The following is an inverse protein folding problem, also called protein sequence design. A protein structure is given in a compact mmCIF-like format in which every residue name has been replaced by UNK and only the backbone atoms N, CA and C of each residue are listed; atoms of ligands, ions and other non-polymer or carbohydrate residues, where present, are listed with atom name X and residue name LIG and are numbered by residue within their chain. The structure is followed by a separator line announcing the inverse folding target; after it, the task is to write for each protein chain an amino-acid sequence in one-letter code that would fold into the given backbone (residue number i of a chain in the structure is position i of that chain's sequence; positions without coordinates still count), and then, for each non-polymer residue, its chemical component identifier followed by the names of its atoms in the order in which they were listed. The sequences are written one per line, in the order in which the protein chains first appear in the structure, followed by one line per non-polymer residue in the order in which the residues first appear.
data_IF_237655959692
#
_entry.id   IF_237655959692
#
_cell.length_a   1.000
_cell.length_b   1.000
_cell.length_c   1.000
_cell.angle_alpha   90.00
_cell.angle_beta   90.00
_cell.angle_gamma   90.00
#
_symmetry.space_group_name_H-M   'P 1'
#
loop_
_entity.id
_entity.type
_entity.pdbx_description
1 polymer ?
#
# COMPACT_ATOMS: atom_id res chain seq x y z
N UNK A 1 2.53 -18.35 -36.21
CA UNK A 1 1.04 -17.53 -35.55
C UNK A 1 1.28 -16.14 -35.18
N UNK A 2 1.07 -15.19 -34.93
CA UNK A 2 1.40 -14.01 -34.71
C UNK A 2 0.23 -13.66 -33.70
N UNK A 3 0.25 -13.52 -32.56
CA UNK A 3 -0.69 -12.74 -31.67
C UNK A 3 -1.14 -11.39 -31.78
N UNK A 4 -2.41 -11.31 -31.89
CA UNK A 4 -2.55 -10.00 -32.22
C UNK A 4 -2.89 -9.19 -30.50
N UNK A 5 -1.64 -8.00 -30.48
CA UNK A 5 -1.64 -7.23 -29.07
C UNK A 5 -3.07 -6.77 -28.12
N UNK A 6 -4.70 -7.31 -29.33
CA UNK A 6 -6.04 -6.59 -28.67
C UNK A 6 -6.25 -8.33 -27.19
N UNK A 7 -5.43 -9.61 -27.63
CA UNK A 7 -6.25 -10.21 -27.18
C UNK A 7 -5.44 -10.59 -25.62
N UNK A 8 -3.81 -10.27 -25.09
CA UNK A 8 -3.38 -9.89 -24.51
C UNK A 8 -3.96 -8.83 -23.38
N UNK A 9 -4.87 -7.43 -23.70
CA UNK A 9 -5.93 -7.05 -23.03
C UNK A 9 -6.57 -7.55 -22.35
N UNK A 10 -7.37 -8.07 -22.92
CA UNK A 10 -8.44 -9.05 -22.85
C UNK A 10 -8.49 -9.93 -21.70
N UNK A 11 -7.24 -10.45 -21.65
CA UNK A 11 -7.24 -11.55 -20.37
C UNK A 11 -6.28 -10.41 -19.28
N UNK A 12 -5.93 -9.72 -19.71
CA UNK A 12 -5.32 -9.25 -18.13
C UNK A 12 -6.35 -8.45 -17.60
N UNK A 13 -7.31 -7.98 -18.41
CA UNK A 13 -8.95 -7.67 -17.31
C UNK A 13 -9.61 -8.35 -16.77
N UNK A 14 -9.43 -9.95 -17.19
CA UNK A 14 -10.31 -10.61 -17.15
C UNK A 14 -9.67 -11.84 -15.80
N UNK A 15 -8.48 -11.34 -15.54
CA UNK A 15 -8.17 -11.87 -14.45
C UNK A 15 -8.16 -10.95 -13.29
N UNK A 16 -7.88 -9.44 -13.24
CA UNK A 16 -7.78 -8.80 -12.14
C UNK A 16 -9.69 -8.47 -11.47
N UNK A 17 -10.28 -8.69 -12.24
CA UNK A 17 -11.59 -9.04 -11.53
C UNK A 17 -11.85 -10.23 -10.84
N UNK A 18 -11.20 -11.51 -11.71
CA UNK A 18 -11.74 -12.73 -10.61
C UNK A 18 -11.08 -13.42 -9.53
N UNK A 19 -9.71 -12.22 -9.26
CA UNK A 19 -9.01 -12.58 -8.24
C UNK A 19 -8.27 -11.28 -7.59
N UNK A 20 -9.05 -10.21 -6.88
CA UNK A 20 -8.68 -8.88 -5.82
C UNK A 20 -7.32 -9.47 -5.01
N UNK A 21 -6.45 -8.58 -5.48
CA UNK A 21 -5.31 -8.88 -4.33
C UNK A 21 -5.82 -8.21 -2.76
N UNK A 22 -5.60 -8.86 -2.08
CA UNK A 22 -5.70 -8.56 -0.83
C UNK A 22 -5.27 -7.80 0.19
N UNK A 23 -5.64 -5.92 0.80
CA UNK A 23 -4.47 -5.43 1.10
C UNK A 23 -4.35 -5.50 2.44
N UNK A 24 -2.91 -5.52 3.34
CA UNK A 24 -2.44 -5.86 4.21
C UNK A 24 -2.98 -4.46 4.78
N UNK A 25 -3.29 -4.84 6.01
CA UNK A 25 -3.28 -3.30 6.74
C UNK A 25 -2.08 -2.83 6.77
N UNK A 26 -1.96 -1.27 6.55
CA UNK A 26 -0.77 -0.28 6.10
C UNK A 26 0.10 -0.64 7.07
N UNK A 27 -0.15 -0.96 8.47
CA UNK A 27 0.28 -1.07 9.41
C UNK A 27 1.34 -1.87 9.58
N UNK A 28 0.83 -3.22 8.81
CA UNK A 28 1.81 -4.52 8.76
C UNK A 28 2.21 -4.88 7.66
N UNK A 29 2.34 -3.90 6.43
CA UNK A 29 2.68 -3.33 5.72
C UNK A 29 4.11 -3.13 5.91
N UNK A 30 4.05 -1.94 6.86
CA UNK A 30 4.95 -1.55 7.16
C UNK A 30 6.12 -1.86 7.78
N UNK A 31 6.25 -2.96 8.59
CA UNK A 31 7.14 -3.67 8.87
C UNK A 31 7.82 -4.60 8.44
N UNK A 32 7.77 -4.71 7.48
CA UNK A 32 8.01 -5.68 6.29
C UNK A 32 9.17 -4.62 5.79
N UNK A 33 10.60 -5.43 5.58
CA UNK A 33 11.77 -4.37 5.31
C UNK A 33 11.83 -3.85 3.83
N UNK A 34 12.07 -2.60 3.77
CA UNK A 34 11.82 -2.24 2.70
C UNK A 34 12.43 -3.09 1.15
N UNK A 35 13.49 -3.27 1.11
CA UNK A 35 14.06 -4.09 0.32
C UNK A 35 13.25 -5.22 -0.15
N UNK A 36 12.61 -5.87 1.12
CA UNK A 36 12.23 -7.33 0.26
C UNK A 36 10.59 -6.96 -0.36
N UNK A 37 9.90 -6.08 0.27
CA UNK A 37 8.76 -5.13 -0.27
C UNK A 37 8.92 -4.80 -1.57
N UNK A 38 10.07 -4.05 -1.88
CA UNK A 38 9.66 -3.07 -3.27
C UNK A 38 10.18 -4.24 -4.73
N UNK A 39 11.27 -5.43 -3.63
CA UNK A 39 11.23 -7.06 -4.70
C UNK A 39 9.98 -7.78 -4.66
N UNK A 40 9.22 -7.47 -3.47
CA UNK A 40 8.15 -8.86 -3.87
C UNK A 40 7.25 -7.96 -5.07
N UNK A 41 7.24 -6.44 -4.69
CA UNK A 41 6.23 -5.66 -5.77
C UNK A 41 6.06 -5.37 -7.17
N UNK A 42 7.41 -6.04 -7.47
CA UNK A 42 8.08 -5.43 -8.67
C UNK A 42 7.77 -6.70 -9.45
N UNK A 43 7.89 -8.07 -9.28
CA UNK A 43 8.34 -9.15 -9.41
C UNK A 43 6.59 -9.71 -9.57
N UNK A 44 5.84 -9.43 -8.73
CA UNK A 44 4.53 -9.38 -8.81
C UNK A 44 4.16 -9.29 -9.89
N UNK A 45 4.21 -8.24 -10.68
CA UNK A 45 4.09 -7.62 -11.74
C UNK A 45 4.38 -7.78 -12.93
N UNK A 46 5.76 -8.73 -12.92
CA UNK A 46 6.64 -9.65 -13.98
C UNK A 46 6.04 -10.61 -14.46
N UNK A 47 5.49 -11.62 -12.58
CA UNK A 47 4.62 -13.07 -12.96
C UNK A 47 3.23 -12.42 -13.65
N UNK A 48 2.28 -11.54 -13.29
CA UNK A 48 1.40 -10.99 -14.29
C UNK A 48 1.40 -11.07 -15.74
N UNK A 49 2.82 -10.54 -15.64
CA UNK A 49 2.97 -10.32 -17.51
C UNK A 49 3.34 -11.70 -18.22
N UNK A 50 4.01 -12.64 -17.49
CA UNK A 50 4.79 -14.07 -18.00
C UNK A 50 3.32 -15.22 -17.83
N UNK A 51 2.53 -15.38 -19.16
CA UNK A 51 1.45 -16.13 -18.96
C UNK A 51 1.53 -17.25 -19.30
N UNK A 52 2.39 -18.32 -18.40
CA UNK A 52 2.83 -19.39 -18.57
C UNK A 52 2.29 -20.04 -17.36
N UNK A 53 1.64 -21.49 -16.77
CA UNK A 53 1.25 -21.44 -15.66
C UNK A 53 2.46 -22.39 -14.86
N UNK A 54 3.45 -23.09 -15.46
CA UNK A 54 4.43 -23.16 -14.95
C UNK A 54 5.65 -22.74 -14.42
N UNK A 55 5.66 -21.08 -15.13
CA UNK A 55 6.66 -19.75 -14.75
C UNK A 55 5.84 -19.44 -13.90
N UNK A 56 4.50 -19.50 -13.69
CA UNK A 56 3.78 -18.49 -12.32
C UNK A 56 4.17 -19.32 -11.16
N UNK A 57 4.20 -20.99 -11.15
CA UNK A 57 4.46 -21.55 -10.25
C UNK A 57 5.79 -21.91 -9.88
N UNK A 58 6.69 -21.46 -10.95
CA UNK A 58 7.91 -21.39 -10.44
C UNK A 58 8.38 -20.07 -9.42
N UNK A 59 7.58 -19.30 -9.89
CA UNK A 59 7.94 -17.70 -9.20
C UNK A 59 7.32 -17.55 -7.92
N UNK A 60 6.01 -17.90 -7.83
CA UNK A 60 5.64 -18.17 -6.23
C UNK A 60 6.58 -19.12 -5.99
N UNK A 61 6.66 -20.33 -5.68
CA UNK A 61 7.49 -20.88 -5.24
C UNK A 61 8.90 -20.23 -4.52
N UNK A 62 9.80 -19.50 -5.63
CA UNK A 62 10.90 -19.17 -5.32
C UNK A 62 10.70 -17.78 -4.20
N UNK A 63 9.34 -16.96 -4.73
CA UNK A 63 9.27 -16.02 -3.73
C UNK A 63 8.80 -16.28 -2.01
N UNK A 64 8.24 -17.67 -2.10
CA UNK A 64 8.00 -18.07 -0.90
C UNK A 64 9.22 -18.57 -0.37
N UNK A 65 9.97 -19.05 -0.45
CA UNK A 65 11.55 -19.29 -0.05
C UNK A 65 11.87 -18.04 0.19
N UNK A 66 12.33 -17.01 -0.70
CA UNK A 66 12.75 -15.66 -0.65
C UNK A 66 12.00 -15.35 0.87
N UNK A 67 11.20 -15.06 0.87
CA UNK A 67 10.25 -14.72 2.23
C UNK A 67 9.82 -15.36 3.34
N UNK A 68 9.99 -16.59 2.84
CA UNK A 68 10.46 -17.09 4.17
C UNK A 68 11.74 -17.68 4.77
N UNK A 69 12.99 -17.28 4.24
CA UNK A 69 14.48 -16.83 4.37
C UNK A 69 14.63 -15.82 4.96
N UNK A 70 13.74 -14.42 4.58
CA UNK A 70 14.14 -13.26 5.10
C UNK A 70 13.69 -13.02 7.06
N UNK A 71 12.32 -13.71 6.77
CA UNK A 71 11.90 -13.69 7.93
C UNK A 71 12.32 -14.92 9.09
N UNK A 72 12.74 -15.99 8.69
CA UNK A 72 13.34 -16.95 9.27
C UNK A 72 14.30 -16.36 9.91
N UNK A 73 15.41 -15.73 9.06
CA UNK A 73 16.64 -14.79 9.57
C UNK A 73 16.41 -13.94 10.84
N UNK A 74 15.04 -12.94 10.37
CA UNK A 74 14.76 -12.18 11.05
C UNK A 74 14.07 -12.54 12.42
N UNK A 75 13.37 -14.08 12.51
CA UNK A 75 13.15 -14.51 13.72
C UNK A 75 14.45 -14.82 14.62
N UNK A 76 15.30 -15.72 13.81
CA UNK A 76 16.87 -16.09 14.48
C UNK A 76 17.49 -14.53 15.16
N UNK A 77 17.65 -13.80 14.32
CA UNK A 77 18.51 -12.26 15.02
C UNK A 77 17.52 -11.73 15.85
N UNK A 78 16.41 -11.72 16.73
CA UNK A 78 15.51 -11.23 17.33
C UNK A 78 15.84 -11.99 18.36
N UNK A 79 16.22 -11.29 19.97
CA UNK A 79 16.24 -11.67 21.18
C UNK A 79 14.46 -11.74 21.42
N UNK A 80 13.53 -10.60 21.39
CA UNK A 80 12.66 -10.60 21.61
C UNK A 80 11.54 -11.32 21.29
N UNK A 81 11.00 -12.22 22.18
CA UNK A 81 9.57 -13.12 22.43
C UNK A 81 8.79 -12.68 21.16
N UNK A 82 8.00 -11.48 21.59
CA UNK A 82 6.90 -10.75 21.18
C UNK A 82 7.02 -10.20 19.53
N UNK A 83 8.57 -9.63 19.23
CA UNK A 83 8.94 -9.71 17.86
C UNK A 83 9.21 -11.09 17.30
N UNK A 84 9.28 -12.24 17.72
CA UNK A 84 9.39 -13.56 16.99
C UNK A 84 7.95 -13.43 16.41
N UNK A 85 6.96 -13.46 16.83
CA UNK A 85 5.51 -14.02 17.02
C UNK A 85 5.23 -12.56 16.18
N UNK A 86 5.31 -11.46 16.01
CA UNK A 86 5.24 -10.72 14.80
C UNK A 86 5.55 -11.08 13.72
N UNK A 87 7.09 -11.45 13.72
CA UNK A 87 7.82 -11.44 12.43
C UNK A 87 6.65 -12.79 11.52
N UNK A 88 6.79 -14.19 12.60
CA UNK A 88 5.89 -15.04 11.90
C UNK A 88 4.40 -14.77 11.59
N UNK A 89 3.66 -14.23 12.42
CA UNK A 89 2.33 -13.93 11.74
C UNK A 89 2.34 -12.78 10.48
N UNK A 90 3.15 -12.22 10.31
CA UNK A 90 3.65 -11.75 9.03
C UNK A 90 3.60 -12.47 8.01
N UNK A 91 4.54 -12.99 8.13
CA UNK A 91 5.20 -14.05 7.14
C UNK A 91 3.68 -15.22 7.15
N UNK A 92 3.04 -15.40 7.99
CA UNK A 92 2.11 -16.06 7.29
C UNK A 92 0.54 -15.81 6.59
N UNK A 93 0.41 -14.15 6.71
CA UNK A 93 -0.06 -13.66 6.44
C UNK A 93 0.54 -12.95 4.56
N UNK A 94 1.30 -13.08 4.26
CA UNK A 94 2.05 -13.02 3.32
C UNK A 94 2.01 -14.22 2.59
N UNK A 95 2.11 -15.50 3.40
CA UNK A 95 2.22 -16.40 2.22
C UNK A 95 0.57 -16.87 2.45
N UNK A 96 -0.20 -16.62 2.77
CA UNK A 96 -1.31 -16.74 2.95
C UNK A 96 -2.12 -15.98 1.10
N UNK A 97 -1.86 -14.38 1.43
CA UNK A 97 -1.99 -13.90 0.03
C UNK A 97 -1.26 -14.91 -1.37
N UNK A 98 -0.11 -14.98 -0.86
CA UNK A 98 0.50 -15.53 -2.07
C UNK A 98 -0.11 -16.73 -2.74
N UNK A 99 -1.03 -17.63 -2.04
CA UNK A 99 -1.60 -18.67 -1.44
C UNK A 99 -2.80 -18.60 -2.42
N UNK A 100 -3.44 -17.10 -2.76
CA UNK A 100 -4.94 -16.95 -3.33
C UNK A 100 -4.59 -16.77 -4.77
N UNK A 101 -3.51 -16.36 -5.18
CA UNK A 101 -3.10 -16.34 -6.30
C UNK A 101 -2.47 -17.50 -6.79
N UNK A 102 -1.90 -18.58 -6.02
CA UNK A 102 -1.81 -20.51 -6.61
C UNK A 102 -3.30 -20.53 -6.37
N UNK A 103 -4.21 -20.95 -5.75
CA UNK A 103 -5.48 -21.33 -5.85
C UNK A 103 -6.15 -21.96 -6.77
N UNK A 104 -5.35 -21.86 -8.57
CA UNK A 104 -6.25 -23.19 -9.21
C UNK A 104 -5.00 -24.31 -9.17
N UNK A 105 -3.62 -24.13 -8.31
CA UNK A 105 -2.96 -25.13 -8.72
C UNK A 105 -2.83 -26.15 -6.67
N UNK A 106 -3.45 -26.91 -6.75
CA UNK A 106 -3.01 -27.88 -5.88
C UNK A 106 -1.40 -28.37 -5.40
N UNK A 107 -0.72 -27.24 -4.69
CA UNK A 107 0.49 -27.67 -4.77
C UNK A 107 1.21 -27.87 -3.44
N UNK A 108 1.61 -29.31 -3.46
CA UNK A 108 1.99 -29.64 -2.46
C UNK A 108 3.45 -29.05 -1.74
N UNK A 109 4.60 -28.20 -2.70
CA UNK A 109 5.23 -27.44 -1.93
C UNK A 109 4.79 -26.03 -1.05
N UNK A 110 3.78 -25.38 -1.79
CA UNK A 110 2.83 -24.50 -0.69
C UNK A 110 2.29 -25.14 0.74
N UNK A 111 1.70 -25.89 0.75
CA UNK A 111 1.31 -26.77 2.00
C UNK A 111 2.57 -26.66 2.35
N UNK A 112 3.63 -27.22 1.99
CA UNK A 112 4.60 -27.55 3.24
C UNK A 112 5.37 -26.57 3.72
N UNK A 113 5.61 -25.49 2.74
CA UNK A 113 6.05 -23.54 3.29
C UNK A 113 4.85 -23.58 4.60
N UNK A 114 3.46 -23.08 4.10
CA UNK A 114 2.54 -23.37 5.58
C UNK A 114 2.89 -23.82 6.98
N UNK A 115 2.96 -25.22 6.83
CA UNK A 115 3.10 -26.06 7.69
C UNK A 115 4.39 -25.60 8.51
N UNK A 116 5.14 -25.45 7.72
CA UNK A 116 6.87 -24.96 8.25
C UNK A 116 6.66 -23.52 8.82
N UNK A 117 6.05 -22.99 8.71
CA UNK A 117 5.54 -21.40 9.59
C UNK A 117 5.01 -21.82 10.84
N UNK A 118 3.71 -22.81 10.65
CA UNK A 118 2.65 -23.19 11.90
C UNK A 118 3.82 -24.16 12.81
N UNK A 119 4.42 -24.70 12.35
CA UNK A 119 5.46 -25.36 12.46
C UNK A 119 6.79 -25.05 14.02
N UNK A 120 7.29 -23.72 13.39
CA UNK A 120 7.98 -22.85 13.92
C UNK A 120 7.18 -21.84 14.76
N UNK A 121 5.92 -21.39 14.49
CA UNK A 121 5.23 -20.83 15.60
C UNK A 121 4.63 -21.47 16.68
N UNK A 122 4.79 -22.75 16.90
CA UNK A 122 4.21 -23.36 18.05
C UNK A 122 5.67 -24.15 18.34
N UNK A 123 6.81 -23.96 17.70
CA UNK A 123 7.86 -23.79 18.53
C UNK A 123 8.40 -22.75 19.32
N UNK A 124 8.27 -21.52 18.67
CA UNK A 124 8.49 -20.11 19.39
C UNK A 124 7.62 -20.32 20.70
N UNK A 125 6.09 -20.74 20.40
CA UNK A 125 5.21 -20.83 21.58
C UNK A 125 5.84 -21.37 22.64
N UNK A 126 6.26 -23.00 22.45
CA UNK A 126 6.13 -23.74 23.80
C UNK A 126 7.51 -23.47 24.38
N UNK A 127 8.60 -22.60 23.53
CA UNK A 127 9.49 -22.47 23.90
C UNK A 127 9.94 -21.38 24.51
N UNK A 128 8.52 -20.80 25.12
CA UNK A 128 8.36 -19.52 26.07
C UNK A 128 9.22 -18.78 27.01
N UNK A 129 10.40 -19.99 27.62
CA UNK A 129 11.08 -19.95 29.05
C UNK A 129 12.26 -19.60 28.67
N UNK A 130 12.69 -19.30 27.31
CA UNK A 130 14.06 -18.59 27.64
C UNK A 130 14.76 -17.17 28.22
N UNK A 131 13.54 -16.68 27.83
CA UNK A 131 13.61 -14.61 28.01
C UNK A 131 13.42 -14.48 29.53
N UNK A 132 13.82 -14.85 30.19
CA UNK A 132 14.10 -14.33 31.89
C UNK A 132 15.26 -13.92 31.42
N UNK A 133 15.02 -12.39 30.96
CA UNK A 133 16.06 -11.59 30.99
C UNK A 133 15.60 -10.41 32.20
N UNK A 134 16.20 -9.96 33.62
CA UNK A 134 16.01 -9.56 34.67
C UNK A 134 14.99 -8.25 33.99
N UNK A 135 14.29 -8.14 35.15
CA UNK A 135 13.37 -6.53 34.78
C UNK A 135 14.20 -5.66 35.76
N UNK A 136 15.48 -5.24 35.89
CA UNK A 136 16.39 -4.24 36.24
C UNK A 136 16.33 -2.95 35.60
N UNK A 137 15.64 -2.03 36.10
CA UNK A 137 15.35 -0.28 35.65
C UNK A 137 15.28 -0.14 33.97
N UNK A 138 13.95 -0.88 33.24
CA UNK A 138 13.56 -0.04 32.53
C UNK A 138 12.63 1.40 32.95
N UNK A 139 13.72 2.61 32.90
CA UNK A 139 13.28 3.97 32.76
C UNK A 139 11.98 4.24 32.09
N UNK A 140 11.01 4.43 32.59
CA UNK A 140 9.67 4.90 32.29
C UNK A 140 9.99 5.39 31.12
N UNK A 141 9.05 4.69 29.97
CA UNK A 141 9.08 4.36 28.88
C UNK A 141 9.00 5.86 28.27
N UNK A 142 9.87 6.12 27.42
CA UNK A 142 9.79 7.82 26.88
C UNK A 142 8.73 7.91 26.17
N UNK A 143 7.66 8.32 26.24
CA UNK A 143 6.60 8.79 25.51
C UNK A 143 6.46 7.94 24.34
N UNK A 144 5.52 6.91 23.47
CA UNK A 144 5.43 6.50 22.21
C UNK A 144 5.16 7.63 21.51
N UNK A 145 5.87 8.30 20.68
CA UNK A 145 5.94 9.72 19.54
C UNK A 145 4.40 8.71 18.81
N UNK A 146 3.63 9.29 19.10
CA UNK A 146 2.40 9.11 18.66
C UNK A 146 1.90 9.66 17.60
N UNK A 147 2.43 9.16 16.43
CA UNK A 147 2.65 9.71 15.07
C UNK A 147 1.56 10.82 14.90
N UNK A 148 1.22 12.01 14.23
CA UNK A 148 -0.02 12.65 14.09
C UNK A 148 -0.59 12.54 12.57
N UNK A 149 -1.58 12.54 12.61
CA UNK A 149 -2.61 12.57 10.92
C UNK A 149 -1.69 13.53 9.80
N UNK A 150 -0.87 14.45 10.35
CA UNK A 150 -0.32 14.91 9.69
C UNK A 150 1.62 14.60 9.04
N UNK A 151 2.21 13.40 10.14
CA UNK A 151 2.85 13.03 9.90
C UNK A 151 2.30 11.55 9.22
N UNK A 152 1.17 11.07 9.06
CA UNK A 152 1.16 9.95 8.51
C UNK A 152 0.86 10.50 6.95
N UNK A 153 0.25 11.61 6.84
CA UNK A 153 0.09 12.02 5.53
C UNK A 153 1.19 12.17 4.59
N UNK A 154 1.86 13.32 5.25
CA UNK A 154 3.12 13.40 5.11
C UNK A 154 3.76 12.28 4.27
N UNK A 155 4.16 11.14 5.04
CA UNK A 155 4.85 10.12 4.62
C UNK A 155 4.64 9.38 3.16
N UNK A 156 2.92 9.34 3.15
CA UNK A 156 2.34 8.86 2.06
C UNK A 156 2.27 9.67 0.83
N UNK A 157 2.35 11.19 0.95
CA UNK A 157 2.50 11.88 -0.19
C UNK A 157 3.97 11.74 -0.16
N UNK A 158 5.10 11.33 0.47
CA UNK A 158 6.32 11.10 -0.09
C UNK A 158 6.33 10.04 -0.91
N UNK A 159 6.43 8.91 -0.33
CA UNK A 159 5.88 8.09 -0.81
C UNK A 159 5.46 7.68 -2.45
N UNK A 160 4.45 8.65 -2.41
CA UNK A 160 3.85 9.28 -4.13
C UNK A 160 4.58 10.37 -4.51
N UNK A 161 5.86 10.81 -4.37
CA UNK A 161 6.64 11.85 -5.08
C UNK A 161 5.55 12.91 -5.15
N UNK A 162 4.51 13.37 -4.34
CA UNK A 162 3.73 14.04 -4.40
C UNK A 162 4.93 15.55 -4.47
N UNK A 163 6.08 15.65 -3.93
CA UNK A 163 6.70 16.60 -3.74
C UNK A 163 7.89 16.85 -5.00
N UNK A 164 7.86 15.90 -5.70
CA UNK A 164 8.35 16.12 -6.98
C UNK A 164 7.81 16.64 -8.08
N UNK A 165 6.63 17.23 -7.98
CA UNK A 165 5.50 17.69 -8.97
C UNK A 165 6.11 18.93 -9.36
N UNK A 166 6.24 19.34 -10.50
CA UNK A 166 6.60 21.01 -10.51
C UNK A 166 5.96 21.73 -9.89
N UNK A 167 4.39 22.24 -9.96
CA UNK A 167 4.03 23.08 -8.97
C UNK A 167 3.98 22.51 -7.54
N UNK A 168 4.43 21.53 -7.26
CA UNK A 168 4.93 21.86 -5.48
C UNK A 168 6.08 22.17 -5.07
N UNK A 169 7.18 21.98 -6.52
CA UNK A 169 8.64 22.36 -6.37
C UNK A 169 8.71 23.40 -6.34
N UNK A 170 7.46 24.38 -6.98
CA UNK A 170 7.48 25.90 -6.82
C UNK A 170 7.29 26.71 -5.77
N UNK A 171 6.46 26.08 -5.16
CA UNK A 171 6.28 26.67 -3.92
C UNK A 171 7.26 26.56 -2.53
N UNK A 172 6.93 27.74 -2.01
CA UNK A 172 7.78 28.29 -1.13
C UNK A 172 7.62 27.08 0.20
N UNK A 173 6.37 26.78 0.64
CA UNK A 173 6.23 26.64 2.02
C UNK A 173 5.60 25.16 1.42
N UNK A 174 5.64 24.61 0.59
CA UNK A 174 5.30 23.06 0.04
C UNK A 174 5.52 22.15 1.28
N UNK A 175 6.27 22.51 2.53
CA UNK A 175 6.79 21.53 3.62
C UNK A 175 5.80 21.44 4.42
N UNK A 176 4.57 22.66 4.58
CA UNK A 176 3.44 22.79 5.14
C UNK A 176 2.09 22.59 4.83
N UNK A 177 2.20 21.88 3.62
CA UNK A 177 0.96 21.37 3.00
C UNK A 177 0.33 20.62 3.53
N UNK A 178 1.13 19.14 3.89
CA UNK A 178 0.16 18.31 4.55
C UNK A 178 -0.86 18.75 5.94
N UNK A 179 -0.06 19.68 6.79
CA UNK A 179 -0.64 20.28 7.93
C UNK A 179 -1.88 21.17 7.43
N UNK A 180 -1.76 21.78 6.27
CA UNK A 180 -3.03 22.58 5.38
C UNK A 180 -4.16 21.44 4.89
N UNK A 181 -3.78 20.75 4.45
CA UNK A 181 -4.46 19.12 4.05
C UNK A 181 -4.89 18.65 4.73
N UNK A 182 -4.52 17.58 5.95
CA UNK A 182 -5.31 17.52 7.28
C UNK A 182 -6.29 18.10 7.89
N UNK A 183 -6.40 19.87 8.13
CA UNK A 183 -6.71 20.92 8.51
C UNK A 183 -8.15 20.93 7.87
N UNK A 184 -7.72 20.49 6.08
CA UNK A 184 -8.93 20.97 5.15
C UNK A 184 -10.03 20.13 5.04
N UNK A 185 -11.37 20.50 4.47
CA UNK A 185 -12.67 19.62 3.82
C UNK A 185 -12.10 18.68 3.29
N UNK A 186 -12.84 17.96 2.74
CA UNK A 186 -11.93 16.67 1.93
C UNK A 186 -12.25 17.05 0.24
N UNK A 187 -13.21 18.19 -0.16
CA UNK A 187 -13.56 18.63 -1.21
C UNK A 187 -12.26 19.57 -1.65
N UNK A 188 -11.53 20.87 -0.99
CA UNK A 188 -10.70 21.77 -0.59
C UNK A 188 -9.38 20.87 -1.03
N UNK A 189 -9.10 19.23 -0.09
CA UNK A 189 -8.17 18.81 -0.70
C UNK A 189 -8.12 17.95 -1.87
N UNK A 190 -9.37 17.47 -2.25
CA UNK A 190 -9.66 16.96 -4.13
C UNK A 190 -8.66 18.13 -4.38
N UNK A 191 -9.71 19.03 -4.47
CA UNK A 191 -9.51 20.66 -5.59
C UNK A 191 -8.16 20.90 -5.77
N UNK A 192 -7.51 20.51 -4.23
CA UNK A 192 -5.88 20.98 -4.03
C UNK A 192 -4.65 20.07 -4.76
N UNK A 193 -5.37 18.94 -4.60
CA UNK A 193 -4.02 17.68 -5.17
C UNK A 193 -4.92 17.54 -6.93
N UNK A 194 -5.75 18.22 -7.18
CA UNK A 194 -6.03 18.07 -8.69
C UNK A 194 -5.38 19.46 -9.46
N UNK A 195 -5.29 20.41 -8.97
CA UNK A 195 -4.71 22.00 -9.61
C UNK A 195 -3.41 21.54 -9.26
N UNK A 196 -2.46 20.84 -8.62
CA UNK A 196 -1.09 20.37 -8.36
C UNK A 196 -0.57 19.35 -9.02
N UNK A 197 -1.66 18.97 -10.37
CA UNK A 197 -1.18 17.45 -10.96
C UNK A 197 -1.59 16.51 -10.20
N UNK A 198 -1.40 16.22 -9.06
CA UNK A 198 -1.13 14.72 -8.43
C UNK A 198 -2.43 13.67 -8.60
N UNK A 199 -3.63 14.34 -9.03
CA UNK A 199 -4.40 13.11 -9.17
C UNK A 199 -4.21 12.60 -10.51
N UNK A 200 -4.00 13.38 -11.90
CA UNK A 200 -3.01 12.93 -13.02
C UNK A 200 -2.25 12.37 -13.12
N UNK A 201 -1.31 12.67 -12.11
CA UNK A 201 0.12 11.66 -12.14
C UNK A 201 -0.15 10.45 -11.07
N UNK A 202 -0.92 10.39 -10.28
CA UNK A 202 -1.79 8.94 -10.06
C UNK A 202 -2.29 7.99 -10.84
N UNK A 203 -2.95 8.94 -11.10
CA UNK A 203 -4.37 7.89 -12.68
C UNK A 203 -2.93 7.70 -14.04
N UNK A 204 -2.12 8.17 -14.33
CA UNK A 204 -1.29 8.08 -15.04
C UNK A 204 0.15 6.71 -15.25
N UNK A 205 0.77 7.09 -13.42
CA UNK A 205 1.96 6.74 -13.39
C UNK A 205 1.51 5.53 -11.95
N UNK A 206 0.83 6.11 -11.35
CA UNK A 206 0.54 5.33 -9.73
C UNK A 206 -0.13 3.42 -9.83
N UNK A 207 -1.27 3.92 -10.25
CA UNK A 207 -2.54 3.27 -10.18
C UNK A 207 -2.94 2.56 -11.56
N UNK A 208 -3.16 1.12 -11.60
CA UNK A 208 -3.44 1.07 -13.06
C UNK A 208 -5.07 0.99 -13.08
N UNK A 209 -5.41 1.55 -12.09
CA UNK A 209 -7.10 1.36 -12.18
C UNK A 209 -8.00 2.74 -11.33
N UNK A 210 -8.72 3.53 -11.90
CA UNK A 210 -9.39 4.55 -11.20
C UNK A 210 -9.91 4.18 -9.93
N UNK A 211 -10.78 3.15 -9.41
CA UNK A 211 -11.15 2.54 -8.09
C UNK A 211 -10.20 2.36 -7.06
N UNK A 212 -8.95 1.87 -7.81
CA UNK A 212 -7.84 1.37 -6.23
C UNK A 212 -7.44 2.77 -6.23
N UNK A 213 -7.23 3.71 -7.41
CA UNK A 213 -6.69 5.17 -6.89
C UNK A 213 -7.63 5.65 -6.08
N UNK A 214 -8.87 5.97 -6.46
CA UNK A 214 -10.09 6.34 -5.36
C UNK A 214 -9.83 5.35 -3.78
N UNK A 215 -9.92 4.71 -3.76
CA UNK A 215 -9.52 3.97 -2.18
C UNK A 215 -8.63 4.22 -1.58
N UNK A 216 -7.22 4.08 -2.84
CA UNK A 216 -5.91 4.29 -1.74
C UNK A 216 -6.26 6.06 -1.16
N UNK A 217 -6.79 6.96 -2.11
CA UNK A 217 -6.85 8.52 -2.08
C UNK A 217 -8.03 8.44 -0.47
N UNK A 218 -9.11 7.33 -0.54
CA UNK A 218 -9.95 7.73 0.43
C UNK A 218 -9.30 7.03 1.70
N UNK A 219 -8.62 6.22 2.10
CA UNK A 219 -7.53 5.72 3.14
C UNK A 219 -6.85 7.12 3.77
N UNK A 220 -5.68 7.67 2.87
CA UNK A 220 -5.35 8.45 2.95
C UNK A 220 -5.65 9.61 3.66
N UNK A 221 -6.97 10.46 3.52
CA UNK A 221 -8.14 11.18 3.31
C UNK A 221 -9.00 10.87 5.16
N UNK A 222 -8.83 9.73 5.13
CA UNK A 222 -10.04 9.63 6.14
C UNK A 222 -11.81 9.49 5.36
N UNK A 223 -11.80 8.99 4.26
CA UNK A 223 -12.86 9.40 3.61
C UNK A 223 -13.45 8.00 3.17
N UNK A 224 -14.49 7.78 2.55
CA UNK A 224 -15.15 6.75 1.66
C UNK A 224 -14.53 7.02 0.03
N UNK A 225 -14.54 5.99 -0.66
CA UNK A 225 -14.16 5.62 -1.97
C UNK A 225 -15.63 6.87 -3.07
N UNK A 226 -16.63 6.76 -2.70
CA UNK A 226 -17.51 7.53 -2.99
C UNK A 226 -17.69 8.64 -3.23
N UNK A 227 -17.40 9.28 -1.76
CA UNK A 227 -16.60 10.53 -1.87
C UNK A 227 -15.60 11.19 -2.37
N UNK A 228 -14.73 10.34 -2.53
CA UNK A 228 -13.26 10.77 -3.74
C UNK A 228 -13.79 10.95 -4.78
N UNK A 229 -14.80 9.72 -5.68
CA UNK A 229 -14.81 9.51 -6.68
C UNK A 229 -15.59 10.91 -7.35
N UNK A 230 -16.48 11.10 -6.43
CA UNK A 230 -17.67 11.83 -6.50
C UNK A 230 -16.75 13.37 -6.79
N UNK A 231 -15.97 14.05 -5.82
CA UNK A 231 -15.24 15.04 -5.69
C UNK A 231 -14.40 14.77 -6.74
N UNK A 232 -13.87 14.07 -7.25
CA UNK A 232 -12.63 14.26 -8.25
C UNK A 232 -13.53 14.07 -9.64
N UNK A 233 -14.64 13.47 -10.07
CA UNK A 233 -15.35 13.65 -11.41
C UNK A 233 -16.29 14.57 -11.46
N UNK A 234 -16.92 15.45 -10.50
CA UNK A 234 -17.45 17.15 -10.48
C UNK A 234 -16.50 18.06 -10.83
N UNK A 235 -14.76 17.69 -11.01
CA UNK A 235 -14.19 18.78 -11.68
C UNK A 235 -14.07 18.97 -13.52
N UNK A 236 -14.75 17.78 -13.96
CA UNK A 236 -14.79 17.56 -15.35
C UNK A 236 -16.23 18.56 -15.66
N UNK A 237 -15.65 18.98 -16.91
CA UNK A 237 -17.31 20.17 -17.14
C UNK A 237 -18.40 19.34 -17.69
N UNK A 238 -18.39 17.82 -18.06
CA UNK A 238 -19.34 17.26 -18.58
C UNK A 238 -20.19 16.18 -17.23
N UNK A 239 -19.62 16.52 -16.17
CA UNK A 239 -20.43 15.70 -15.15
C UNK A 239 -21.72 15.58 -14.97
N UNK A 240 -22.31 14.70 -14.23
CA UNK A 240 -23.85 14.59 -13.92
C UNK A 240 -23.49 14.07 -12.34
N UNK A 241 -22.13 14.27 -11.93
CA UNK A 241 -22.23 14.07 -10.29
C UNK A 241 -23.21 15.52 -9.63
N UNK A 242 -23.70 14.98 -8.33
CA UNK A 242 -24.50 15.82 -7.83
C UNK A 242 -23.71 16.80 -7.10
N UNK A 243 -23.67 18.18 -7.35
CA UNK A 243 -22.82 19.32 -7.10
C UNK A 243 -23.37 19.94 -5.76
N UNK A 244 -24.56 19.38 -5.07
CA UNK A 244 -25.17 19.65 -3.98
C UNK A 244 -24.08 18.87 -2.63
N UNK A 245 -23.56 17.83 -3.49
CA UNK A 245 -22.98 16.28 -2.85
C UNK A 245 -21.12 17.04 -2.59
N UNK A 246 -20.96 16.90 -3.88
CA UNK A 246 -19.33 16.66 -4.29
C UNK A 246 -19.62 18.43 -4.45
N UNK A 247 -18.66 19.29 -3.97
CA UNK A 247 -18.21 20.57 -4.05
C UNK A 247 -16.96 20.59 -4.38
N UNK A 248 -16.21 20.19 -4.53
CA UNK A 248 -14.38 20.22 -5.28
C UNK A 248 -14.61 21.37 -5.97
N UNK A 249 -15.60 21.43 -7.39
CA UNK A 249 -15.19 22.75 -7.82
C UNK A 249 -15.40 23.72 -7.36
N UNK A 250 -16.11 24.25 -6.45
CA UNK A 250 -16.45 25.21 -5.82
C UNK A 250 -15.36 26.04 -5.16
N UNK A 251 -13.96 24.44 -4.98
CA UNK A 251 -12.90 24.69 -3.96
C UNK A 251 -11.87 25.40 -5.00
N UNK A 252 -11.90 25.60 -6.19
CA UNK A 252 -10.71 25.22 -7.32
C UNK A 252 -9.97 26.45 -7.02
N UNK A 253 -11.28 27.64 -7.51
CA UNK A 253 -10.68 29.34 -7.16
C UNK A 253 -10.11 29.27 -6.04
N UNK A 254 -10.39 28.81 -4.81
CA UNK A 254 -9.65 29.13 -3.45
C UNK A 254 -8.19 28.16 -3.70
N UNK A 255 -8.45 27.05 -3.61
CA UNK A 255 -7.44 26.38 -4.06
C UNK A 255 -5.90 27.06 -5.00
N UNK A 256 -6.08 27.42 -6.36
CA UNK A 256 -5.52 28.90 -6.89
C UNK A 256 -4.84 29.94 -5.80
N UNK A 257 -5.98 30.39 -5.49
CA UNK A 257 -5.66 31.82 -4.73
C UNK A 257 -4.70 31.10 -3.36
N UNK A 258 -5.29 30.23 -2.75
CA UNK A 258 -3.86 29.49 -1.49
C UNK A 258 -2.53 29.18 -2.42
N UNK A 259 -2.43 28.41 -3.25
CA UNK A 259 -1.30 28.13 -4.16
C UNK A 259 -0.06 29.33 -4.53
N UNK A 260 -1.36 30.37 -4.95
CA UNK A 260 -0.24 31.62 -5.55
C UNK A 260 0.00 32.28 -4.56
N UNK A 261 -0.42 32.58 -3.33
CA UNK A 261 0.43 32.85 -2.48
C UNK A 261 1.64 32.54 -1.76
N UNK A 262 1.53 30.91 -1.78
CA UNK A 262 2.67 30.08 -1.28
C UNK A 262 3.51 29.69 -2.52
N UNK A 263 3.37 30.60 -3.38
CA UNK A 263 5.15 30.37 -4.44
C UNK A 263 5.63 31.83 -4.20
#
# INVERSE_FOLDING_TARGET
MKMNLSDSDFIAGSISEKYPVPSLSEEEYLKIPADIRDSVQEHLIEITRKDTGESRKFHVNYYADLILEGFFKSVDETSAYNNKLLILANAKHSLRQLSEFLRPFDDYDFQWQLKKINDTVEYVKEHKEYSTFDEAKVKEPEKDHVQTNTEKLKEILDIHRFFDLPMVKEMRNSADLPSILVNSKLPYKIAMFHLLGFIAYLDSEVFATKSAMYKAIANWLGSTEREVSGNIRVLSSNTNEPKERYTADQYLEKAKRDYNRAK
#
